data_IF_956648893293
#
_entry.id   IF_956648893293
#
_cell.length_a   1.000
_cell.length_b   1.000
_cell.length_c   1.000
_cell.angle_alpha   90.00
_cell.angle_beta   90.00
_cell.angle_gamma   90.00
#
_symmetry.space_group_name_H-M   'P 1'
#
loop_
_entity.id
_entity.type
_entity.pdbx_description
1 polymer ?
#
# COMPACT_ATOMS: atom_id res chain seq x y z
N UNK A 1 14.33 11.35 11.45
CA UNK A 1 15.62 12.62 11.62
C UNK A 1 15.17 12.31 13.13
N UNK A 2 16.59 12.70 13.37
CA UNK A 2 16.59 13.13 15.04
C UNK A 2 15.87 13.73 15.46
N UNK A 3 15.03 13.87 16.61
CA UNK A 3 14.12 14.58 17.64
C UNK A 3 12.59 14.91 16.57
N UNK A 4 12.52 13.98 15.93
CA UNK A 4 11.00 13.78 15.53
C UNK A 4 10.29 12.46 16.38
N UNK A 5 8.96 13.31 16.67
CA UNK A 5 8.27 12.65 17.65
C UNK A 5 7.87 11.13 17.37
N UNK A 6 7.60 10.45 17.76
CA UNK A 6 7.01 8.85 17.52
C UNK A 6 5.83 8.85 17.48
N UNK A 7 5.16 8.31 16.38
CA UNK A 7 3.58 7.84 15.87
C UNK A 7 3.27 6.85 16.74
N UNK A 8 3.90 6.19 17.67
CA UNK A 8 3.32 5.25 18.44
C UNK A 8 4.99 5.24 19.42
N UNK A 9 4.37 5.17 20.67
CA UNK A 9 4.77 5.21 21.80
C UNK A 9 6.04 3.70 21.80
N UNK A 10 5.85 2.96 21.31
CA UNK A 10 6.25 1.82 21.04
C UNK A 10 7.65 1.64 20.20
N UNK A 11 7.54 2.37 19.58
CA UNK A 11 8.30 2.38 18.19
C UNK A 11 9.21 3.82 18.08
N UNK A 12 10.05 4.08 18.40
CA UNK A 12 10.43 5.71 18.39
C UNK A 12 11.20 6.32 17.30
N UNK A 13 11.91 5.12 16.74
CA UNK A 13 12.88 5.36 15.64
C UNK A 13 11.53 5.90 14.53
N UNK A 14 10.18 5.79 14.47
CA UNK A 14 8.89 5.71 13.74
C UNK A 14 9.35 4.31 11.88
N UNK A 15 10.34 3.60 12.10
CA UNK A 15 10.88 2.50 11.70
C UNK A 15 10.01 1.28 12.14
N UNK A 16 9.05 1.35 10.72
CA UNK A 16 8.24 -0.24 10.85
C UNK A 16 9.16 -1.15 10.09
N UNK A 17 9.21 -0.91 9.32
CA UNK A 17 10.23 -2.34 8.34
C UNK A 17 11.69 -1.71 7.42
N UNK A 18 12.31 -2.77 7.35
CA UNK A 18 13.60 -2.65 6.53
C UNK A 18 14.00 -3.66 5.64
N UNK A 19 14.02 -3.54 4.03
CA UNK A 19 14.09 -4.60 2.99
C UNK A 19 14.79 -4.58 2.15
N UNK A 20 16.02 -5.81 2.45
CA UNK A 20 16.92 -5.26 1.14
C UNK A 20 16.68 -6.71 -0.13
N UNK A 21 17.21 -6.29 -1.70
CA UNK A 21 16.74 -7.15 -2.13
C UNK A 21 17.92 -6.80 -3.30
N UNK A 22 18.70 -7.63 -3.57
CA UNK A 22 19.73 -7.53 -4.70
C UNK A 22 21.12 -8.17 -4.26
N UNK A 23 22.37 -7.83 -4.56
CA UNK A 23 23.59 -8.26 -4.09
C UNK A 23 24.23 -7.33 -4.15
N UNK A 24 24.61 -6.52 -2.80
CA UNK A 24 25.45 -5.32 -1.93
C UNK A 24 26.54 -5.33 -2.20
N UNK A 25 27.48 -6.71 -2.10
CA UNK A 25 28.55 -7.00 -1.96
C UNK A 25 29.34 -6.63 -3.76
N UNK A 26 28.70 -7.44 -4.36
CA UNK A 26 28.71 -7.48 -5.68
C UNK A 26 28.23 -5.84 -6.49
N UNK A 27 27.72 -5.35 -5.87
CA UNK A 27 27.20 -3.68 -6.59
C UNK A 27 28.31 -2.73 -5.98
N UNK A 28 28.57 -2.73 -4.60
CA UNK A 28 29.95 -2.26 -4.17
C UNK A 28 30.80 -1.85 -5.39
N UNK A 29 31.02 -3.62 -5.36
CA UNK A 29 32.72 -4.02 -6.39
C UNK A 29 32.37 -3.25 -7.57
N UNK A 30 31.21 -2.78 -8.57
CA UNK A 30 31.38 -2.19 -9.24
C UNK A 30 31.28 -0.64 -9.40
N UNK A 31 30.40 -0.36 -7.95
CA UNK A 31 30.60 1.35 -8.25
C UNK A 31 32.36 1.52 -7.33
N UNK A 32 33.41 0.28 -7.11
CA UNK A 32 34.98 0.55 -6.44
C UNK A 32 35.60 0.80 -8.21
N UNK A 33 34.75 0.35 -9.47
CA UNK A 33 35.35 0.17 -10.46
C UNK A 33 34.79 1.14 -10.94
N UNK A 34 33.92 2.16 -11.11
CA UNK A 34 33.47 3.19 -11.89
C UNK A 34 34.18 4.53 -12.21
N UNK A 35 34.06 4.54 -13.92
CA UNK A 35 34.43 5.86 -13.87
C UNK A 35 33.57 7.02 -13.51
N UNK A 36 32.61 6.86 -14.13
CA UNK A 36 30.99 8.32 -13.49
C UNK A 36 30.23 7.26 -12.62
N UNK A 37 29.91 8.30 -11.73
CA UNK A 37 28.64 7.68 -10.69
C UNK A 37 27.81 8.64 -10.96
N UNK A 38 26.46 8.62 -11.14
CA UNK A 38 25.63 9.47 -11.58
C UNK A 38 24.44 9.13 -10.03
N UNK A 39 24.23 10.29 -9.35
CA UNK A 39 23.42 10.42 -8.49
C UNK A 39 22.18 11.20 -8.55
N UNK A 40 20.87 10.32 -8.35
CA UNK A 40 19.44 11.27 -8.29
C UNK A 40 18.90 11.27 -7.14
N UNK A 41 18.13 12.17 -6.63
CA UNK A 41 17.01 12.04 -6.08
C UNK A 41 15.54 12.25 -6.59
N UNK A 42 14.99 11.75 -6.32
CA UNK A 42 13.17 11.23 -6.98
C UNK A 42 12.64 11.64 -5.31
N UNK A 43 11.42 12.63 -6.00
CA UNK A 43 9.97 12.72 -4.80
C UNK A 43 9.35 12.11 -5.58
N UNK A 44 8.66 11.33 -5.12
CA UNK A 44 7.56 10.73 -5.60
C UNK A 44 6.60 10.91 -4.82
N UNK A 45 5.58 11.73 -5.34
CA UNK A 45 4.63 12.47 -4.48
C UNK A 45 3.51 11.08 -3.97
N UNK A 46 3.18 11.82 -2.70
CA UNK A 46 1.75 11.32 -1.82
C UNK A 46 0.62 11.09 -2.91
N UNK A 47 -0.75 10.56 -3.96
CA UNK A 47 -1.13 10.33 -4.63
C UNK A 47 -2.81 9.83 -3.87
N UNK A 48 -4.26 10.29 -4.01
CA UNK A 48 -5.06 9.82 -4.15
C UNK A 48 -5.73 9.60 -4.79
N UNK A 49 -6.37 7.98 -4.95
CA UNK A 49 -6.93 7.50 -6.03
C UNK A 49 -7.91 8.03 -6.49
N UNK A 50 -8.81 8.79 -5.89
CA UNK A 50 -9.82 9.78 -6.49
C UNK A 50 -11.04 9.08 -7.21
N UNK A 51 -11.37 7.82 -7.16
CA UNK A 51 -12.55 7.70 -7.85
C UNK A 51 -13.80 7.68 -7.87
N UNK A 52 -14.24 8.25 -9.05
CA UNK A 52 -15.52 8.62 -9.34
C UNK A 52 -16.78 8.49 -8.32
N UNK A 53 -16.56 7.40 -8.60
CA UNK A 53 -17.41 6.39 -7.38
C UNK A 53 -16.86 6.83 -5.90
N UNK A 54 -17.33 7.05 -4.77
CA UNK A 54 -17.03 7.11 -3.35
C UNK A 54 -16.93 5.69 -2.93
N UNK A 55 -16.22 5.48 -2.10
CA UNK A 55 -16.85 4.52 -1.13
C UNK A 55 -18.10 4.38 -0.41
N UNK A 56 -18.62 3.09 -0.68
CA UNK A 56 -19.71 3.25 0.01
C UNK A 56 -20.79 2.03 0.77
N UNK A 57 -20.87 1.16 1.34
CA UNK A 57 -21.96 0.40 1.49
C UNK A 57 -23.24 0.39 2.30
N UNK A 58 -24.08 -1.07 2.25
CA UNK A 58 -25.11 -1.62 3.05
C UNK A 58 -24.69 -3.00 3.44
N UNK A 59 -24.83 -2.67 4.73
CA UNK A 59 -24.47 -3.68 5.74
C UNK A 59 -25.89 -4.05 6.18
N UNK A 60 -26.34 -5.64 6.07
CA UNK A 60 -27.26 -6.09 6.44
C UNK A 60 -27.01 -7.49 7.48
N UNK A 61 -27.97 -7.57 8.23
CA UNK A 61 -27.78 -9.21 9.10
C UNK A 61 -29.44 -9.40 9.33
N UNK A 62 -29.19 -11.11 8.99
CA UNK A 62 -30.50 -12.27 9.40
C UNK A 62 -30.10 -12.86 10.71
N UNK A 63 -31.32 -12.77 11.41
CA UNK A 63 -30.82 -13.28 13.08
C UNK A 63 -31.87 -14.39 12.49
N UNK A 64 -32.56 -15.11 11.82
CA UNK A 64 -32.62 -16.72 11.55
C UNK A 64 -31.81 -17.76 11.05
N UNK A 65 -30.45 -17.31 9.96
CA UNK A 65 -29.93 -18.12 10.35
C UNK A 65 -27.83 -17.54 11.01
N UNK A 66 -27.92 -16.33 11.38
CA UNK A 66 -26.91 -15.67 11.86
C UNK A 66 -25.50 -15.39 10.81
N UNK A 67 -26.67 -15.15 9.67
CA UNK A 67 -25.44 -14.83 8.75
C UNK A 67 -25.45 -13.10 8.76
N UNK A 68 -24.43 -12.13 8.18
CA UNK A 68 -24.35 -10.68 7.25
C UNK A 68 -24.21 -10.82 6.51
N UNK A 69 -24.47 -10.06 5.40
CA UNK A 69 -25.14 -9.50 3.85
C UNK A 69 -24.45 -7.81 3.77
N UNK A 70 -23.32 -7.60 3.00
CA UNK A 70 -22.79 -6.18 2.85
C UNK A 70 -22.61 -6.34 1.52
N UNK A 71 -23.43 -5.21 0.98
CA UNK A 71 -23.07 -4.71 -0.63
C UNK A 71 -22.42 -3.20 -0.40
N UNK A 72 -20.85 -3.53 -1.21
CA UNK A 72 -20.11 -2.42 -1.26
C UNK A 72 -19.43 -2.51 -2.44
N UNK A 73 -18.91 -1.24 -2.43
CA UNK A 73 -17.79 -0.75 -3.55
C UNK A 73 -16.51 -1.17 -3.35
N UNK A 74 -16.27 -2.52 -4.03
CA UNK A 74 -14.98 -2.98 -3.27
C UNK A 74 -14.43 -3.92 -4.69
N UNK A 75 -12.77 -3.87 -4.65
CA UNK A 75 -12.04 -4.84 -5.63
C UNK A 75 -11.85 -6.36 -5.02
N UNK A 76 -11.90 -7.37 -5.20
CA UNK A 76 -11.89 -8.89 -5.27
C UNK A 76 -12.43 -9.82 -4.07
N UNK A 77 -13.99 -9.43 -4.26
CA UNK A 77 -14.78 -10.27 -3.61
C UNK A 77 -14.23 -11.40 -2.57
N UNK A 78 -13.65 -12.33 -3.05
CA UNK A 78 -13.75 -13.63 -2.16
C UNK A 78 -12.57 -13.37 -1.59
N UNK A 79 -11.68 -12.89 -1.29
CA UNK A 79 -10.14 -12.26 -0.86
C UNK A 79 -11.17 -11.28 0.68
N UNK A 80 -11.73 -10.63 0.42
CA UNK A 80 -12.68 -9.33 0.88
C UNK A 80 -13.64 -10.69 2.01
N UNK A 81 -14.04 -10.86 1.52
CA UNK A 81 -15.23 -11.86 2.08
C UNK A 81 -14.57 -12.66 3.61
N UNK A 82 -13.36 -13.23 3.04
CA UNK A 82 -12.54 -13.82 3.77
C UNK A 82 -11.56 -13.11 5.08
N UNK A 83 -11.71 -12.21 4.54
CA UNK A 83 -10.78 -11.27 5.52
C UNK A 83 -12.03 -10.56 6.59
N UNK A 84 -13.18 -9.99 6.30
CA UNK A 84 -14.30 -9.64 6.83
C UNK A 84 -14.34 -10.77 7.93
N UNK A 85 -14.65 -11.92 7.20
CA UNK A 85 -15.24 -13.41 7.85
C UNK A 85 -14.05 -13.67 9.59
N UNK A 86 -12.76 -13.63 8.88
CA UNK A 86 -11.96 -14.22 9.86
C UNK A 86 -11.65 -13.56 10.78
N UNK A 87 -11.10 -12.27 10.17
CA UNK A 87 -10.26 -10.86 10.83
C UNK A 87 -11.29 -10.13 11.45
N UNK A 88 -12.48 -9.52 11.29
CA UNK A 88 -13.27 -8.53 11.48
C UNK A 88 -14.59 -9.65 12.60
N UNK A 89 -15.13 -9.76 11.96
CA UNK A 89 -16.43 -10.80 12.49
C UNK A 89 -15.95 -12.21 13.06
N UNK A 90 -15.10 -12.43 12.52
CA UNK A 90 -14.94 -13.75 13.61
C UNK A 90 -15.95 -14.78 13.53
N UNK A 91 -16.27 -14.88 12.44
CA UNK A 91 -17.09 -16.10 12.01
C UNK A 91 -16.82 -16.83 11.04
N UNK A 92 -17.44 -18.01 10.58
CA UNK A 92 -17.23 -19.13 9.09
C UNK A 92 -17.53 -18.33 8.43
N UNK A 93 -17.03 -18.53 7.14
CA UNK A 93 -16.99 -17.12 6.07
C UNK A 93 -18.50 -17.84 5.21
N UNK A 94 -18.44 -18.83 5.35
CA UNK A 94 -20.20 -18.76 4.75
C UNK A 94 -21.64 -18.24 5.91
N UNK A 95 -21.15 -17.67 6.84
CA UNK A 95 -21.90 -16.82 7.87
C UNK A 95 -22.05 -15.02 6.76
N UNK A 96 -21.19 -15.12 6.03
CA UNK A 96 -20.52 -13.93 5.12
C UNK A 96 -20.83 -13.59 3.81
N UNK A 97 -21.69 -12.85 3.61
CA UNK A 97 -21.99 -12.52 2.07
C UNK A 97 -21.58 -11.36 1.79
N UNK A 98 -20.79 -11.57 0.42
CA UNK A 98 -20.19 -9.69 -0.30
C UNK A 98 -21.03 -9.74 -1.46
N UNK A 99 -21.55 -8.69 -1.57
CA UNK A 99 -21.92 -8.49 -3.12
C UNK A 99 -21.33 -7.02 -3.57
N UNK A 100 -20.79 -7.26 -4.79
CA UNK A 100 -20.52 -6.01 -5.30
C UNK A 100 -20.94 -6.13 -6.84
N UNK A 101 -21.98 -4.65 -7.26
CA UNK A 101 -22.28 -4.92 -8.49
C UNK A 101 -21.14 -4.20 -9.48
N UNK A 102 -21.61 -3.17 -10.25
CA UNK A 102 -20.62 -1.82 -11.05
C UNK A 102 -19.67 -1.44 -10.34
N UNK A 103 -19.11 -1.04 -10.39
CA UNK A 103 -17.63 0.24 -9.15
C UNK A 103 -16.93 0.92 -10.34
N UNK A 104 -17.96 2.29 -9.78
CA UNK A 104 -17.30 3.42 -9.97
C UNK A 104 -15.49 3.59 -10.13
N UNK A 105 -14.97 2.93 -10.29
CA UNK A 105 -13.45 2.64 -9.78
C UNK A 105 -12.52 2.63 -8.43
N UNK A 106 -11.82 2.03 -8.51
CA UNK A 106 -11.16 1.64 -7.07
C UNK A 106 -9.36 1.78 -7.25
N UNK A 107 -8.84 0.95 -8.29
CA UNK A 107 -7.60 1.90 -8.53
C UNK A 107 -6.93 0.93 -7.68
N UNK A 108 -6.91 0.03 -7.48
CA UNK A 108 -6.31 -0.83 -5.97
C UNK A 108 -6.77 0.16 -4.41
N UNK A 109 -7.03 1.29 -4.20
CA UNK A 109 -8.00 1.86 -2.86
C UNK A 109 -9.15 0.85 -2.49
N UNK A 110 -9.79 0.35 -3.08
CA UNK A 110 -11.03 -0.14 -2.86
C UNK A 110 -10.41 -1.93 -2.68
N UNK A 111 -9.29 -2.14 -2.46
CA UNK A 111 -8.83 -3.67 -1.94
C UNK A 111 -9.08 -4.08 -0.28
N UNK A 112 -9.17 -2.56 0.26
CA UNK A 112 -8.90 -2.88 1.21
C UNK A 112 -10.50 -2.90 2.51
N UNK A 113 -10.60 -3.82 3.79
CA UNK A 113 -11.33 -3.47 4.22
C UNK A 113 -11.14 -2.15 5.27
N UNK A 114 -12.21 -1.23 4.99
CA UNK A 114 -12.32 -0.03 5.89
C UNK A 114 -13.32 -0.57 7.05
N UNK A 115 -13.18 0.35 8.20
CA UNK A 115 -13.69 0.48 9.24
C UNK A 115 -15.31 0.67 9.14
N UNK A 116 -15.53 1.75 8.12
CA UNK A 116 -16.95 1.73 7.94
C UNK A 116 -18.05 0.46 7.47
N UNK A 117 -17.23 -0.36 6.96
CA UNK A 117 -17.66 -1.73 6.21
C UNK A 117 -18.07 -2.58 7.81
N UNK A 118 -17.16 -2.65 8.37
CA UNK A 118 -17.36 -3.57 9.36
C UNK A 118 -18.07 -2.88 10.47
N UNK A 119 -18.18 -1.57 10.66
CA UNK A 119 -19.30 -0.86 11.42
C UNK A 119 -20.65 -1.01 10.77
N UNK A 120 -20.69 -1.15 9.60
CA UNK A 120 -22.78 -1.05 9.10
C UNK A 120 -22.81 -2.33 9.15
N UNK A 121 -22.08 -3.70 9.46
CA UNK A 121 -22.61 -4.85 9.70
C UNK A 121 -22.91 -4.82 11.00
N UNK A 122 -21.65 -4.49 11.83
CA UNK A 122 -22.10 -4.17 13.38
C UNK A 122 -23.42 -3.58 13.76
N UNK A 123 -23.19 -2.65 13.13
CA UNK A 123 -24.77 -2.08 13.51
C UNK A 123 -25.95 -2.51 13.11
N UNK A 124 -26.03 -3.06 11.84
CA UNK A 124 -27.09 -3.96 11.23
C UNK A 124 -27.65 -5.02 12.41
N UNK A 125 -26.75 -5.97 12.81
CA UNK A 125 -26.76 -6.75 13.99
C UNK A 125 -27.57 -5.71 15.08
N UNK A 126 -26.73 -5.16 15.46
CA UNK A 126 -27.37 -4.77 16.49
C UNK A 126 -28.96 -3.67 16.57
N UNK A 127 -29.09 -3.14 15.53
CA UNK A 127 -30.06 -2.68 15.58
C UNK A 127 -31.47 -3.20 14.76
N UNK A 128 -31.21 -4.30 14.12
CA UNK A 128 -32.29 -5.00 13.74
C UNK A 128 -32.84 -4.08 12.29
N UNK A 129 -32.03 -4.02 10.93
CA UNK A 129 -32.17 -3.06 10.54
C UNK A 129 -30.81 -3.00 9.20
N UNK A 130 -30.62 -2.33 8.36
CA UNK A 130 -30.39 -2.26 7.40
C UNK A 130 -29.60 -1.07 7.77
N UNK A 131 -28.16 -0.86 7.64
CA UNK A 131 -27.57 0.09 7.52
C UNK A 131 -26.72 0.86 6.15
N UNK A 132 -26.64 1.85 6.30
CA UNK A 132 -26.32 2.13 4.85
C UNK A 132 -25.23 3.31 5.05
N UNK A 133 -23.72 3.43 4.54
CA UNK A 133 -22.72 4.22 4.81
C UNK A 133 -22.59 4.97 3.03
N UNK A 134 -22.25 6.25 3.18
CA UNK A 134 -21.49 6.56 1.65
C UNK A 134 -20.56 7.56 2.36
N UNK A 135 -19.49 7.38 1.92
CA UNK A 135 -18.16 8.47 1.94
C UNK A 135 -18.47 9.48 1.24
N UNK A 136 -19.01 11.06 1.41
CA UNK A 136 -18.62 12.12 0.74
C UNK A 136 -17.07 12.44 0.24
N UNK A 137 -17.00 13.09 -0.60
CA UNK A 137 -15.49 13.36 -1.67
C UNK A 137 -14.76 14.08 -0.29
N UNK A 138 -14.87 14.94 0.09
CA UNK A 138 -14.20 15.13 1.31
C UNK A 138 -13.58 14.33 2.32
N UNK A 139 -14.78 13.25 2.71
CA UNK A 139 -14.18 12.30 3.40
C UNK A 139 -13.44 11.21 3.04
N UNK A 140 -13.62 10.87 1.74
CA UNK A 140 -12.70 9.90 0.86
C UNK A 140 -11.40 10.78 0.49
N UNK A 141 -10.97 11.94 0.47
CA UNK A 141 -10.13 12.72 0.54
C UNK A 141 -9.32 12.32 1.98
N UNK A 142 -9.62 12.20 2.85
CA UNK A 142 -9.62 12.63 4.37
C UNK A 142 -9.14 11.18 4.87
N UNK A 143 -10.18 10.21 3.92
CA UNK A 143 -9.51 8.55 4.89
C UNK A 143 -9.34 7.32 3.70
N UNK A 144 -9.57 7.96 2.91
CA UNK A 144 -8.81 6.96 1.40
C UNK A 144 -7.67 6.23 1.53
N UNK A 145 -7.07 5.12 1.36
CA UNK A 145 -5.72 4.67 1.81
C UNK A 145 -5.31 5.70 -0.12
N UNK A 146 -4.04 6.20 0.45
CA UNK A 146 -3.19 7.17 -0.81
C UNK A 146 -2.05 6.08 -1.03
N UNK A 147 -1.84 6.72 -2.18
CA UNK A 147 -0.44 5.70 -2.91
C UNK A 147 0.73 6.15 -2.86
N UNK A 148 1.76 5.72 -3.13
CA UNK A 148 3.24 5.95 -3.71
C UNK A 148 3.60 7.01 -2.15
N UNK A 149 4.27 8.42 -2.19
CA UNK A 149 4.80 8.85 -1.20
C UNK A 149 6.12 8.51 -0.65
N UNK A 150 7.05 8.55 -1.52
CA UNK A 150 8.42 7.77 -1.46
C UNK A 150 9.64 8.97 -1.64
N UNK A 151 10.52 8.81 -0.90
CA UNK A 151 12.08 9.60 -1.86
C UNK A 151 12.81 8.36 -1.50
N UNK A 152 13.50 8.65 -2.85
CA UNK A 152 13.94 7.91 -3.63
C UNK A 152 15.49 7.89 -3.83
N UNK A 153 16.72 8.03 -3.62
CA UNK A 153 18.10 7.91 -4.20
C UNK A 153 18.71 6.90 -4.95
N UNK A 154 18.74 7.36 -6.33
CA UNK A 154 18.83 6.29 -7.45
C UNK A 154 21.22 6.53 -6.99
N UNK A 155 21.70 5.69 -7.59
CA UNK A 155 23.02 6.02 -7.79
C UNK A 155 23.17 4.62 -8.78
N UNK A 156 24.11 5.09 -10.27
CA UNK A 156 24.07 4.83 -11.29
C UNK A 156 25.47 4.50 -11.49
N UNK A 157 26.39 3.33 -11.50
CA UNK A 157 27.75 3.50 -11.58
C UNK A 157 28.12 2.90 -13.19
N UNK A 158 29.25 3.79 -13.88
CA UNK A 158 29.25 3.70 -15.35
C UNK A 158 30.72 3.52 -15.41
N UNK A 159 30.71 2.76 -17.07
CA UNK A 159 32.43 3.03 -17.10
C UNK A 159 32.69 3.97 -17.99
N UNK A 160 33.99 4.15 -18.43
CA UNK A 160 34.33 5.38 -19.51
C UNK A 160 34.08 5.31 -20.56
N UNK A 161 32.80 4.36 -21.16
CA UNK A 161 32.37 4.52 -22.47
C UNK A 161 30.57 4.74 -22.17
N UNK A 162 30.31 5.07 -20.82
CA UNK A 162 29.02 4.86 -19.98
C UNK A 162 27.89 3.48 -20.37
N UNK A 163 28.79 2.53 -20.18
CA UNK A 163 28.11 1.45 -19.56
C UNK A 163 28.10 1.28 -18.40
N UNK A 164 26.37 0.85 -18.26
CA UNK A 164 26.06 0.30 -16.64
C UNK A 164 26.81 -0.35 -16.32
N UNK A 165 27.61 -0.65 -14.86
CA UNK A 165 28.00 -1.42 -13.99
C UNK A 165 27.10 -1.75 -12.91
N UNK A 166 26.88 -0.92 -11.95
CA UNK A 166 25.96 -1.17 -11.51
C UNK A 166 24.83 -0.23 -10.65
N UNK A 167 23.60 -0.85 -10.22
CA UNK A 167 22.55 0.18 -9.93
C UNK A 167 22.60 0.15 -8.33
N UNK A 168 22.20 0.80 -7.32
CA UNK A 168 22.22 1.38 -5.88
C UNK A 168 20.85 1.90 -5.95
N UNK A 169 19.86 1.83 -5.30
CA UNK A 169 18.85 2.06 -5.12
C UNK A 169 18.32 2.20 -3.13
N UNK A 170 18.19 3.18 -2.86
CA UNK A 170 17.45 3.68 -1.42
C UNK A 170 16.48 4.61 -1.50
N UNK A 171 15.44 3.68 -0.73
CA UNK A 171 14.05 4.68 -0.98
C UNK A 171 13.60 4.23 0.42
N UNK A 172 12.89 5.63 0.63
CA UNK A 172 11.74 5.72 2.31
C UNK A 172 10.45 6.03 1.44
N UNK A 173 10.21 5.23 2.50
CA UNK A 173 8.37 5.12 1.88
C UNK A 173 7.68 5.54 3.54
N UNK A 174 7.24 6.67 3.09
CA UNK A 174 5.85 7.11 4.10
C UNK A 174 4.87 6.05 4.08
N UNK A 175 4.68 5.45 5.08
CA UNK A 175 3.16 4.24 5.23
C UNK A 175 1.80 4.93 5.51
N UNK A 176 2.31 6.12 6.54
CA UNK A 176 1.25 6.51 7.36
C UNK A 176 1.43 6.27 8.43
N UNK A 177 -0.01 6.27 9.00
CA UNK A 177 -0.03 6.69 10.56
C UNK A 177 0.05 4.99 10.91
N UNK A 178 -0.60 3.63 10.32
CA UNK A 178 -1.00 2.69 10.64
C UNK A 178 -0.85 1.69 9.62
N UNK A 179 -0.64 0.59 9.46
CA UNK A 179 -0.43 -0.39 7.97
C UNK A 179 -2.01 -1.03 8.01
N UNK A 180 -2.38 -0.72 6.67
CA UNK A 180 -3.66 -0.76 5.86
C UNK A 180 -3.52 -2.20 5.36
N UNK A 181 -3.31 -3.44 6.00
CA UNK A 181 -2.79 -5.04 5.36
C UNK A 181 -2.32 -4.53 4.22
N UNK A 182 -1.00 -5.11 3.97
CA UNK A 182 -0.32 -5.84 2.76
C UNK A 182 0.44 -4.28 1.99
N UNK A 183 0.63 -2.88 2.89
CA UNK A 183 1.07 -2.03 3.14
C UNK A 183 2.49 -1.88 2.28
N UNK A 184 3.30 -2.88 2.94
CA UNK A 184 4.65 -3.12 2.50
C UNK A 184 5.08 -3.69 0.98
N UNK A 185 3.72 -3.92 0.69
CA UNK A 185 4.01 -4.52 -0.75
C UNK A 185 4.22 -3.47 -1.61
N UNK A 186 3.60 -1.92 -1.36
CA UNK A 186 3.89 -1.12 -2.29
C UNK A 186 5.17 -0.50 -2.46
N UNK A 187 6.02 -0.35 -1.66
CA UNK A 187 7.04 0.05 -1.44
C UNK A 187 7.72 -1.01 -2.09
N UNK A 188 8.06 -2.55 -1.79
CA UNK A 188 8.95 -3.40 -1.81
C UNK A 188 8.23 -4.47 -3.00
N UNK A 189 7.10 -4.42 -3.17
CA UNK A 189 6.75 -5.42 -4.68
C UNK A 189 7.26 -4.80 -6.07
N UNK A 190 7.53 -5.53 -6.77
CA UNK A 190 8.29 -5.05 -8.19
C UNK A 190 9.15 -4.23 -8.27
N UNK A 191 10.01 -4.61 -7.19
CA UNK A 191 12.03 -4.43 -7.10
C UNK A 191 12.32 -4.72 -8.23
N UNK A 192 12.27 -5.85 -8.89
CA UNK A 192 12.83 -6.69 -10.01
C UNK A 192 12.40 -5.83 -11.18
N UNK A 193 11.74 -5.03 -11.37
CA UNK A 193 10.92 -4.28 -12.60
C UNK A 193 12.46 -3.05 -12.89
N UNK A 194 13.12 -2.27 -11.43
CA UNK A 194 14.34 -1.46 -11.50
C UNK A 194 15.44 -1.94 -12.47
N UNK A 195 15.55 -3.03 -13.14
CA UNK A 195 16.21 -3.11 -14.20
C UNK A 195 16.09 -2.41 -15.68
N UNK A 196 14.75 -2.92 -15.52
CA UNK A 196 14.50 -2.39 -16.71
C UNK A 196 14.31 -2.91 -18.21
N UNK A 197 14.44 -2.82 -19.20
CA UNK A 197 15.54 -3.44 -20.79
C UNK A 197 16.69 -3.16 -19.98
N UNK A 198 17.99 -2.71 -19.48
CA UNK A 198 18.79 -2.89 -19.12
C UNK A 198 19.13 -3.62 -18.90
N UNK A 199 20.67 -3.95 -19.39
CA UNK A 199 21.82 -5.00 -18.76
C UNK A 199 22.81 -4.29 -17.67
N UNK A 200 21.82 -4.13 -16.34
CA UNK A 200 22.60 -3.94 -15.35
C UNK A 200 23.37 -5.21 -14.28
N UNK A 201 24.59 -5.54 -14.67
CA UNK A 201 25.28 -6.39 -13.99
C UNK A 201 25.18 -6.35 -12.39
N UNK A 202 24.79 -5.58 -11.71
CA UNK A 202 24.59 -5.86 -10.34
C UNK A 202 24.03 -4.52 -9.81
N UNK A 203 22.50 -5.15 -8.99
CA UNK A 203 22.12 -4.24 -8.65
C UNK A 203 21.41 -4.78 -6.89
N UNK A 204 21.18 -3.15 -5.80
CA UNK A 204 21.01 -3.69 -4.92
C UNK A 204 20.59 -2.10 -4.05
N UNK A 205 18.86 -2.66 -3.72
CA UNK A 205 18.03 -2.15 -3.25
C UNK A 205 18.17 -2.07 -1.80
N UNK A 206 17.59 -0.98 -0.93
CA UNK A 206 17.65 -0.45 0.73
C UNK A 206 16.23 0.06 0.59
N UNK A 207 15.19 -0.28 1.24
CA UNK A 207 13.84 0.03 1.49
C UNK A 207 13.96 0.08 2.78
N UNK A 208 13.44 1.25 3.27
CA UNK A 208 13.20 1.60 4.78
C UNK A 208 11.29 2.43 4.49
N UNK A 209 10.61 1.86 5.35
CA UNK A 209 9.37 1.88 5.56
C UNK A 209 8.93 2.89 6.77
N UNK A 210 8.42 4.23 6.91
CA UNK A 210 8.61 4.95 8.08
C UNK A 210 7.30 5.15 8.59
N UNK A 211 6.92 5.32 9.72
CA UNK A 211 5.46 5.69 10.28
C UNK A 211 5.81 7.18 9.55
N UNK A 212 4.71 7.72 9.19
CA UNK A 212 4.08 9.13 9.42
C UNK A 212 3.06 9.85 9.74
N UNK A 213 2.54 11.02 10.29
CA UNK A 213 1.08 11.29 10.26
C UNK A 213 0.12 11.59 9.51
N UNK A 214 -0.01 10.45 8.72
CA UNK A 214 -0.47 11.03 7.86
C UNK A 214 -1.26 9.40 7.03
N UNK A 215 -2.63 9.65 6.47
CA UNK A 215 -3.33 8.61 6.08
C UNK A 215 -2.16 7.20 5.74
N UNK A 216 -2.59 6.31 5.51
CA UNK A 216 -2.18 5.04 5.64
C UNK A 216 -1.48 5.51 4.41
N UNK A 217 -0.90 4.70 3.42
CA UNK A 217 -1.00 3.85 1.84
C UNK A 217 -1.35 2.27 1.53
N UNK A 218 -1.84 2.50 0.05
CA UNK A 218 -2.54 1.58 -0.33
C UNK A 218 -1.47 1.26 -1.73
N UNK A 219 -1.97 -0.37 -2.17
CA UNK A 219 -1.46 0.01 -3.52
C UNK A 219 -2.63 0.93 -4.40
N UNK A 220 -1.80 1.33 -5.47
CA UNK A 220 -2.43 2.32 -6.35
C UNK A 220 -1.82 2.08 -7.75
N UNK A 221 -3.01 2.16 -8.53
CA UNK A 221 -2.42 1.75 -10.13
C UNK A 221 -1.22 1.60 -10.58
N UNK A 222 -0.93 0.23 -10.36
CA UNK A 222 0.20 -0.10 -10.73
C UNK A 222 1.41 -0.53 -9.42
N UNK A 223 1.21 -0.36 -8.18
CA UNK A 223 1.66 -0.59 -7.25
C UNK A 223 3.16 -1.31 -7.05
N UNK A 224 4.05 0.45 -7.10
CA UNK A 224 5.42 -0.28 -7.01
C UNK A 224 5.71 0.30 -8.70
N UNK A 225 5.48 -0.17 -9.14
CA UNK A 225 5.75 -0.49 -10.96
C UNK A 225 5.78 0.74 -11.40
N UNK A 226 4.71 2.05 -11.23
CA UNK A 226 5.41 2.98 -12.07
C UNK A 226 6.04 3.95 -10.78
N UNK A 227 6.52 3.91 -9.73
CA UNK A 227 7.69 4.21 -9.07
C UNK A 227 9.07 4.16 -9.51
N UNK A 228 9.20 2.52 -10.11
CA UNK A 228 10.65 2.10 -10.32
C UNK A 228 10.71 2.02 -11.83
N UNK A 229 10.29 2.79 -12.25
CA UNK A 229 10.11 3.14 -14.19
C UNK A 229 11.06 4.36 -14.19
#
# INVERSE_FOLDING_TARGET
SEGTPPVWDDNPDNVCYTHFEGDEAATKAQFDKAHHIVRQTFNINRVSANSMETRGCIGTYDTYDDSYTIYTTLQGVPIYRAALAKRVLRVPEHKVRVIAGDVGGGFGMKSAIYNEVALSLMAARDLGCPVKWISTRSEAFLSDGHGRDYVTVGELALDKDGKFLGLKVQTTSAIGAYLMGGVESSAVKNLGTLAGVYTTPAIFLDVSGVYTNTNPIRAYRGNGRPENA
#
